data_IF_052541970461
#
_entry.id   IF_052541970461
#
_cell.length_a   1.000
_cell.length_b   1.000
_cell.length_c   1.000
_cell.angle_alpha   90.00
_cell.angle_beta   90.00
_cell.angle_gamma   90.00
#
_symmetry.space_group_name_H-M   'P 1'
#
loop_
_entity.id
_entity.type
_entity.pdbx_description
1 polymer ?
#
# COMPACT_ATOMS: atom_id res chain seq x y z
N UNK A 1 1.36 3.74 -0.34
CA UNK A 1 2.34 4.57 0.15
C UNK A 1 2.79 5.02 -0.69
N UNK A 2 4.30 5.59 -0.77
CA UNK A 2 5.16 6.38 -1.48
C UNK A 2 6.25 5.58 -2.27
N UNK A 3 7.27 5.60 -2.63
CA UNK A 3 8.24 4.82 -3.47
C UNK A 3 9.60 4.45 -2.39
N UNK A 4 9.50 5.46 -1.01
CA UNK A 4 10.36 5.54 0.21
C UNK A 4 9.97 4.65 0.89
N UNK A 5 8.75 4.70 0.99
CA UNK A 5 7.59 3.73 1.92
C UNK A 5 7.52 2.15 1.97
N UNK A 6 7.62 1.26 2.95
CA UNK A 6 7.20 -0.13 2.79
C UNK A 6 5.74 0.09 2.06
N UNK A 7 5.52 -1.06 1.41
CA UNK A 7 4.42 -1.11 -0.13
C UNK A 7 3.58 -1.68 1.35
N UNK A 8 2.01 -1.64 0.89
CA UNK A 8 1.26 -2.40 2.06
C UNK A 8 1.34 -3.18 2.86
N UNK A 9 1.68 -4.44 1.94
CA UNK A 9 1.98 -5.91 1.96
C UNK A 9 3.44 -6.08 2.77
N UNK A 10 4.24 -5.17 2.52
CA UNK A 10 5.62 -5.11 3.65
C UNK A 10 4.72 -5.09 4.44
N UNK A 11 4.52 -3.84 5.12
CA UNK A 11 4.55 -3.19 6.08
C UNK A 11 3.30 -3.87 6.82
N UNK A 12 2.49 -5.01 6.25
CA UNK A 12 1.19 -5.52 7.01
C UNK A 12 1.90 -6.80 7.43
N UNK A 13 3.27 -7.59 6.59
CA UNK A 13 3.67 -8.81 7.19
C UNK A 13 4.98 -8.18 8.04
N UNK A 14 5.45 -7.18 8.28
CA UNK A 14 6.72 -6.23 8.73
C UNK A 14 7.67 -6.91 8.26
N UNK A 15 7.48 -7.16 6.81
CA UNK A 15 8.61 -7.30 5.90
C UNK A 15 10.07 -6.46 5.52
N UNK A 16 9.71 -5.08 5.65
CA UNK A 16 10.18 -4.03 5.89
C UNK A 16 10.90 -4.07 6.67
N UNK A 17 10.32 -4.71 7.92
CA UNK A 17 11.29 -3.88 9.23
C UNK A 17 12.29 -5.04 9.55
N UNK A 18 12.15 -6.18 8.91
CA UNK A 18 12.98 -7.47 8.67
C UNK A 18 14.21 -6.68 7.94
N UNK A 19 13.84 -6.58 6.49
CA UNK A 19 14.89 -6.24 5.90
C UNK A 19 15.70 -4.69 6.16
N UNK A 20 15.47 -3.77 6.89
CA UNK A 20 15.98 -2.81 7.40
C UNK A 20 16.95 -3.33 8.52
N UNK A 21 16.42 -3.76 9.82
CA UNK A 21 17.47 -4.41 10.58
C UNK A 21 18.54 -5.56 9.72
N UNK A 22 18.29 -6.19 9.01
CA UNK A 22 19.55 -7.09 8.43
C UNK A 22 20.45 -5.73 7.68
N UNK A 23 20.25 -4.87 7.64
CA UNK A 23 21.24 -3.89 6.82
C UNK A 23 21.64 -2.51 8.22
N UNK A 24 20.98 -3.29 9.60
CA UNK A 24 21.68 -2.18 10.76
C UNK A 24 20.80 -0.67 10.56
N UNK A 25 19.52 -0.64 9.79
CA UNK A 25 18.64 0.41 9.63
C UNK A 25 17.13 0.07 10.45
N UNK A 26 16.51 1.12 10.66
CA UNK A 26 15.26 0.89 11.67
C UNK A 26 15.15 1.22 13.17
N UNK A 27 14.07 1.66 13.59
CA UNK A 27 14.45 2.06 15.06
C UNK A 27 12.89 1.67 15.90
N UNK A 28 11.84 1.25 14.46
CA UNK A 28 11.08 0.52 14.88
C UNK A 28 10.78 -0.61 15.42
N UNK A 29 10.08 -0.22 16.74
CA UNK A 29 9.78 -2.27 17.41
C UNK A 29 8.50 -2.24 16.57
N UNK A 30 8.28 -4.08 17.05
CA UNK A 30 7.47 -5.01 16.69
C UNK A 30 6.33 -4.48 17.34
N UNK A 31 5.89 -3.59 18.43
CA UNK A 31 4.72 -3.01 19.17
C UNK A 31 4.66 -2.38 18.80
N UNK A 32 5.17 -1.18 18.50
CA UNK A 32 5.27 0.08 17.56
C UNK A 32 3.74 -0.18 16.01
N UNK A 33 4.59 -0.85 15.75
CA UNK A 33 4.30 -1.67 14.21
C UNK A 33 2.42 -2.85 14.76
N UNK A 34 2.38 -3.30 15.70
CA UNK A 34 1.66 -3.70 16.12
C UNK A 34 0.34 -2.79 16.38
N UNK A 35 0.59 -1.47 17.08
CA UNK A 35 -0.23 -0.49 17.57
C UNK A 35 -0.61 0.26 16.21
N UNK A 36 0.08 0.56 15.14
CA UNK A 36 -0.41 1.23 13.86
C UNK A 36 -1.09 0.34 13.43
N UNK A 37 -0.97 -1.36 12.94
CA UNK A 37 -1.83 -1.59 12.19
C UNK A 37 -3.37 -2.16 13.32
N UNK A 38 -3.28 -1.87 14.42
CA UNK A 38 -4.46 -1.90 14.78
C UNK A 38 -4.98 -0.66 15.08
N UNK A 39 -4.40 0.53 14.97
CA UNK A 39 -5.25 1.68 14.26
C UNK A 39 -5.85 1.96 12.98
N UNK A 40 -5.08 1.41 12.25
CA UNK A 40 -5.57 0.82 10.89
C UNK A 40 -6.42 0.43 10.78
N UNK A 41 -6.73 -0.72 11.29
CA UNK A 41 -7.96 -1.59 11.19
C UNK A 41 -9.28 -0.95 11.79
N UNK A 42 -8.88 -0.27 13.22
CA UNK A 42 -9.93 0.47 13.58
C UNK A 42 -10.61 1.51 12.97
N UNK A 43 -9.65 2.11 11.90
CA UNK A 43 -10.26 3.21 11.17
C UNK A 43 -11.09 2.62 10.15
N UNK A 44 -10.38 1.51 9.34
CA UNK A 44 -11.06 1.09 8.25
C UNK A 44 -12.67 0.40 9.17
N UNK A 45 -12.73 0.08 9.87
CA UNK A 45 -13.76 -0.77 10.13
C UNK A 45 -14.51 0.71 10.62
N UNK A 46 -14.28 1.54 11.69
CA UNK A 46 -15.32 2.97 11.61
C UNK A 46 -15.83 3.36 10.22
N UNK A 47 -15.37 2.81 8.87
CA UNK A 47 -15.40 3.22 7.59
C UNK A 47 -16.33 2.18 7.12
N UNK A 48 -16.86 1.39 7.96
CA UNK A 48 -17.63 -0.15 6.67
C UNK A 48 -16.86 -0.97 6.29
N UNK A 49 -15.48 -0.42 6.13
CA UNK A 49 -14.45 -2.02 5.24
C UNK A 49 -13.66 -2.39 5.90
N UNK A 50 -13.23 -3.66 5.39
CA UNK A 50 -12.41 -5.27 5.82
C UNK A 50 -11.33 -5.50 5.57
N UNK A 51 -10.09 -5.13 6.43
CA UNK A 51 -8.94 -5.14 5.81
C UNK A 51 -7.81 -5.59 4.49
N UNK A 52 -6.85 -4.61 4.08
CA UNK A 52 -6.34 -5.14 3.14
C UNK A 52 -6.38 -3.89 1.88
N UNK A 53 -5.95 -4.07 0.60
CA UNK A 53 -5.88 -2.84 0.03
C UNK A 53 -6.92 -2.63 -0.74
N UNK A 54 -7.81 -3.17 -1.61
CA UNK A 54 -8.81 -3.07 -1.20
C UNK A 54 -9.70 -2.03 -0.36
N UNK A 55 -9.82 -2.29 1.06
CA UNK A 55 -10.36 -1.01 1.82
C UNK A 55 -9.25 -0.15 1.94
N UNK A 56 -8.46 -0.26 1.99
CA UNK A 56 -7.66 0.80 2.31
C UNK A 56 -7.69 1.87 0.90
N UNK A 57 -8.09 1.67 -0.24
CA UNK A 57 -8.41 2.09 -1.11
C UNK A 57 -9.56 2.94 -1.13
N UNK A 58 -10.50 1.78 -0.75
CA UNK A 58 -11.95 2.77 -0.92
C UNK A 58 -11.88 3.60 0.73
N UNK A 59 -11.12 3.22 1.77
CA UNK A 59 -11.23 4.40 2.89
C UNK A 59 -10.73 5.65 2.09
N UNK A 60 -9.80 5.73 1.54
CA UNK A 60 -9.11 6.94 1.03
C UNK A 60 -9.98 7.42 0.01
N UNK A 61 -10.32 6.86 -1.10
CA UNK A 61 -11.53 7.24 -2.31
C UNK A 61 -12.86 7.92 -1.33
N UNK A 62 -13.44 7.94 -0.10
CA UNK A 62 -14.55 8.33 0.81
C UNK A 62 -13.79 9.79 1.42
N UNK A 63 -12.35 9.78 1.33
CA UNK A 63 -11.67 11.65 1.79
C UNK A 63 -12.18 12.25 1.05
N UNK A 64 -12.43 13.58 1.10
CA UNK A 64 -12.41 15.03 0.57
C UNK A 64 -11.43 15.37 -0.20
N UNK A 65 -10.24 14.19 -0.54
CA UNK A 65 -9.08 14.87 -1.26
C UNK A 65 -9.66 14.22 -2.67
N UNK A 66 -9.01 15.71 -3.59
CA UNK A 66 -9.31 15.71 -5.24
C UNK A 66 -8.99 14.01 -6.03
N UNK A 67 -7.69 13.87 -5.22
CA UNK A 67 -6.94 12.95 -6.19
C UNK A 67 -6.65 11.84 -5.09
N UNK A 68 -6.67 10.46 -5.56
CA UNK A 68 -6.07 9.46 -4.96
C UNK A 68 -5.05 8.52 -5.26
N UNK A 69 -4.08 8.57 -4.85
CA UNK A 69 -2.94 7.68 -6.01
C UNK A 69 -2.89 6.04 -4.72
N UNK A 70 -1.87 5.33 -6.08
CA UNK A 70 -2.46 3.96 -5.56
C UNK A 70 -1.28 3.18 -6.14
N UNK A 71 -0.31 3.08 -5.38
CA UNK A 71 0.64 2.08 -5.81
C UNK A 71 0.45 0.74 -6.55
N UNK A 72 1.14 0.53 -7.56
CA UNK A 72 1.23 -0.75 -8.70
C UNK A 72 1.77 -1.39 -7.50
N UNK A 73 2.48 -1.63 -6.84
CA UNK A 73 3.28 -2.26 -6.08
C UNK A 73 2.39 -2.87 -4.56
N UNK A 74 1.19 -1.87 -4.47
CA UNK A 74 0.38 -2.49 -3.09
C UNK A 74 -0.59 -3.39 -4.09
N UNK A 75 -0.99 -2.79 -4.90
CA UNK A 75 -2.30 -3.55 -5.68
C UNK A 75 -1.98 -5.29 -6.37
N UNK A 76 0.02 -5.31 -6.67
CA UNK A 76 0.04 -6.21 -6.76
C UNK A 76 0.57 -7.18 -5.69
N UNK A 77 0.71 -6.70 -4.21
CA UNK A 77 1.15 -7.50 -3.09
C UNK A 77 2.46 -7.57 -3.20
N UNK A 78 3.19 -6.57 -3.76
CA UNK A 78 4.75 -6.81 -3.70
C UNK A 78 5.48 -5.98 -2.29
N UNK A 79 5.79 -7.50 -1.30
CA UNK A 79 5.88 -7.22 -0.23
C UNK A 79 7.57 -6.43 -0.13
N UNK A 80 8.60 -6.71 -0.90
CA UNK A 80 9.97 -6.09 -0.89
C UNK A 80 9.58 -4.59 -1.03
N UNK A 81 10.50 -3.35 -0.50
CA UNK A 81 11.04 -1.82 -1.30
C UNK A 81 11.49 -1.71 -2.36
N UNK A 82 10.95 -0.50 -3.28
CA UNK A 82 11.65 -0.46 -4.22
C UNK A 82 13.04 0.64 -4.13
N UNK A 83 12.91 1.74 -3.05
CA UNK A 83 13.87 2.22 -2.36
C UNK A 83 13.68 2.10 -0.65
N UNK A 84 15.08 2.13 -0.33
CA UNK A 84 15.21 2.03 1.65
C UNK A 84 16.06 3.08 0.93
N UNK A 85 15.39 4.35 1.96
CA UNK A 85 16.11 5.44 2.56
C UNK A 85 17.26 5.29 2.84
N UNK A 86 18.36 6.37 2.55
CA UNK A 86 19.73 6.05 3.33
C UNK A 86 21.20 4.99 3.46
N UNK A 87 20.50 4.57 2.47
CA UNK A 87 21.10 2.87 1.71
C UNK A 87 21.74 3.80 0.16
N UNK A 88 23.19 2.85 0.50
CA UNK A 88 23.57 3.50 -1.53
C UNK A 88 23.73 1.62 -1.81
N UNK A 89 24.89 1.08 -1.24
CA UNK A 89 25.04 -0.60 -1.70
C UNK A 89 24.48 -1.33 -0.58
N UNK A 90 23.83 -1.24 0.90
CA UNK A 90 23.10 -2.18 1.07
C UNK A 90 21.62 -2.66 0.78
N UNK A 91 21.13 -1.98 0.10
CA UNK A 91 19.68 -2.38 -0.61
C UNK A 91 19.84 -2.31 -2.65
N UNK A 92 19.16 -2.84 -3.33
CA UNK A 92 19.53 -2.76 -4.80
C UNK A 92 18.37 -1.49 -5.21
N UNK A 93 18.44 -0.23 -4.40
CA UNK A 93 17.17 0.75 -5.10
C UNK A 93 17.60 1.37 -6.39
N UNK A 94 16.06 1.33 -6.40
CA UNK A 94 15.52 1.51 -8.09
C UNK A 94 15.86 0.78 -8.73
N UNK A 95 16.46 -0.55 -8.57
CA UNK A 95 16.71 -1.99 -9.89
C UNK A 95 15.90 -2.90 -10.04
N UNK A 96 14.47 -2.45 -9.12
CA UNK A 96 13.70 -3.81 -8.46
C UNK A 96 12.24 -3.11 -9.76
N UNK A 97 11.97 -4.60 -10.64
CA UNK A 97 10.89 -4.29 -11.89
C UNK A 97 9.84 -5.08 -10.91
N UNK A 98 8.39 -4.44 -11.54
CA UNK A 98 7.43 -5.41 -11.14
C UNK A 98 7.07 -7.06 -11.81
N UNK A 99 6.49 -7.83 -10.61
CA UNK A 99 6.57 -8.95 -11.10
C UNK A 99 6.22 -9.84 -11.79
N UNK A 100 5.11 -8.84 -12.37
CA UNK A 100 4.13 -9.36 -13.60
C UNK A 100 3.99 -8.10 -14.63
N UNK A 101 4.28 -8.90 -15.89
CA UNK A 101 4.36 -7.87 -17.03
C UNK A 101 2.80 -7.17 -16.99
N UNK A 102 2.90 -5.69 -17.94
CA UNK A 102 1.39 -5.39 -17.88
C UNK A 102 0.52 -5.72 -18.38
N UNK A 103 0.73 -6.78 -19.94
CA UNK A 103 -0.04 -7.39 -20.17
C UNK A 103 -0.89 -7.96 -19.90
N UNK A 104 -0.74 -8.87 -18.32
CA UNK A 104 -0.94 -9.73 -17.28
C UNK A 104 -1.97 -8.99 -16.12
N UNK A 105 -2.04 -7.70 -16.38
CA UNK A 105 -2.53 -6.59 -15.10
C UNK A 105 -4.18 -6.58 -15.08
N UNK A 106 -4.29 -6.78 -16.43
CA UNK A 106 -5.74 -6.83 -16.45
C UNK A 106 -6.55 -8.54 -15.94
N UNK A 107 -5.36 -9.26 -15.43
CA UNK A 107 -5.80 -10.78 -14.89
C UNK A 107 -6.17 -11.25 -14.02
N UNK A 108 -5.09 -10.30 -12.99
CA UNK A 108 -6.19 -10.23 -11.78
C UNK A 108 -7.25 -9.46 -11.24
N UNK A 109 -8.03 -10.21 -10.98
CA UNK A 109 -9.54 -9.81 -10.52
C UNK A 109 -9.49 -8.61 -8.95
N UNK A 110 -8.81 -8.98 -8.76
CA UNK A 110 -8.41 -7.60 -7.53
C UNK A 110 -8.22 -6.32 -8.50
N UNK A 111 -7.37 -6.24 -9.35
CA UNK A 111 -7.35 -4.80 -10.14
C UNK A 111 -8.85 -4.05 -10.51
N UNK A 112 -8.79 -5.36 -11.53
CA UNK A 112 -10.15 -4.58 -11.94
C UNK A 112 -11.46 -4.17 -11.46
N UNK A 113 -11.65 -4.94 -10.02
CA UNK A 113 -11.90 -4.77 -9.55
C UNK A 113 -12.28 -3.62 -8.16
N UNK A 114 -10.68 -3.39 -8.10
CA UNK A 114 -10.76 -1.89 -7.44
C UNK A 114 -10.82 -0.55 -8.28
N UNK A 115 -10.22 -0.72 -9.50
CA UNK A 115 -10.37 0.36 -10.52
C UNK A 115 -11.56 0.45 -10.74
N UNK A 116 -12.74 -0.41 -11.20
CA UNK A 116 -14.57 -0.19 -11.10
C UNK A 116 -14.77 0.18 -10.06
N UNK A 117 -14.60 0.10 -8.81
CA UNK A 117 -15.30 0.39 -7.41
C UNK A 117 -14.64 1.42 -7.18
N UNK A 118 -13.54 1.98 -7.55
CA UNK A 118 -13.36 3.45 -7.05
C UNK A 118 -13.63 4.11 -8.05
N UNK A 119 -13.75 3.84 -9.03
CA UNK A 119 -14.36 4.90 -9.55
C UNK A 119 -15.82 5.57 -10.09
N UNK A 120 -16.54 4.18 -9.49
CA UNK A 120 -18.25 4.81 -9.49
C UNK A 120 -18.14 5.50 -8.14
N UNK A 121 -17.23 5.25 -6.60
CA UNK A 121 -17.35 5.90 -5.63
C UNK A 121 -16.69 7.08 -5.86
N UNK A 122 -16.18 7.49 -6.65
CA UNK A 122 -15.36 8.59 -6.40
C UNK A 122 -16.24 10.00 -8.03
N UNK A 123 -16.89 9.00 -8.98
CA UNK A 123 -17.74 9.62 -9.65
C UNK A 123 -19.05 10.03 -8.93
N UNK A 124 -19.69 9.43 -7.61
CA UNK A 124 -20.66 9.70 -7.01
C UNK A 124 -20.58 10.95 -6.01
N UNK A 125 -19.37 11.33 -5.30
CA UNK A 125 -18.32 12.36 -4.84
C UNK A 125 -18.58 13.59 -5.60
N UNK A 126 -18.34 13.69 -6.72
CA UNK A 126 -17.76 14.56 -7.56
C UNK A 126 -19.69 15.51 -7.79
N UNK A 127 -20.53 14.55 -8.44
CA UNK A 127 -22.03 14.63 -8.49
C UNK A 127 -23.03 15.11 -7.21
N UNK A 128 -21.85 15.26 -6.19
CA UNK A 128 -22.68 15.43 -4.73
C UNK A 128 -22.10 17.19 -4.24
N UNK A 129 -21.15 17.29 -4.77
CA UNK A 129 -20.91 18.77 -4.83
C UNK A 129 -21.73 20.29 -6.11
#
# INVERSE_FOLDING_TARGET
GTHDLATLAGWMSGHDLHAKRAIGLGSESDDDRARERNALQTGLTAYGQDGGIAAVARFLAQTPSRLVAISVDDLLGVADQVNIPGTVEQHPNWRRKLPVPLEEWASPLLIVQLVDGLGHLLQQQLNHE
#
